data_IF_828962062440
#
_entry.id   IF_828962062440
#
_cell.length_a   1.000
_cell.length_b   1.000
_cell.length_c   1.000
_cell.angle_alpha   90.00
_cell.angle_beta   90.00
_cell.angle_gamma   90.00
#
_symmetry.space_group_name_H-M   'P 1'
#
loop_
_entity.id
_entity.type
_entity.pdbx_description
1 polymer ?
#
# COMPACT_ATOMS: atom_id res chain seq x y z
N UNK A 1 90.65 30.96 -4.02
CA UNK A 1 90.55 30.47 -5.58
C UNK A 1 90.39 29.06 -5.66
N UNK A 2 89.07 28.74 -6.17
CA UNK A 2 87.69 29.19 -7.22
C UNK A 2 86.63 28.48 -6.93
N UNK A 3 85.81 29.19 -7.19
CA UNK A 3 84.32 28.67 -6.95
C UNK A 3 83.78 28.23 -8.16
N UNK A 4 82.57 27.41 -7.65
CA UNK A 4 81.20 26.99 -8.40
C UNK A 4 80.48 26.43 -7.95
N UNK A 5 79.17 26.38 -7.68
CA UNK A 5 77.65 27.35 -7.70
C UNK A 5 77.21 26.23 -9.08
N UNK A 6 75.88 26.09 -8.76
CA UNK A 6 74.70 25.66 -9.33
C UNK A 6 74.18 24.43 -9.29
N UNK A 7 73.21 23.90 -9.21
CA UNK A 7 71.61 24.27 -9.12
C UNK A 7 70.72 22.94 -8.63
N UNK A 8 69.60 23.63 -7.80
CA UNK A 8 69.14 22.71 -6.88
C UNK A 8 67.54 22.87 -8.10
N UNK A 9 67.23 21.69 -8.66
CA UNK A 9 65.72 21.91 -8.98
C UNK A 9 65.03 20.50 -8.70
N UNK A 10 64.04 21.37 -7.70
CA UNK A 10 63.26 20.25 -7.11
C UNK A 10 61.88 20.59 -7.46
N UNK A 11 61.44 19.64 -8.45
CA UNK A 11 60.35 19.85 -9.23
C UNK A 11 59.28 18.92 -8.14
N UNK A 12 58.25 20.19 -7.76
CA UNK A 12 57.62 19.55 -6.28
C UNK A 12 56.13 19.77 -7.90
N UNK A 13 55.75 18.71 -8.49
CA UNK A 13 54.54 18.25 -9.75
C UNK A 13 53.23 17.97 -8.49
N UNK A 14 53.08 19.67 -8.66
CA UNK A 14 51.50 19.73 -7.25
C UNK A 14 50.50 19.44 -9.08
N UNK A 15 49.97 17.82 -8.61
CA UNK A 15 49.23 17.23 -9.40
C UNK A 15 47.76 18.06 -8.53
N UNK A 16 47.06 19.11 -9.20
CA UNK A 16 46.03 19.95 -8.92
C UNK A 16 45.03 18.70 -9.95
N UNK A 17 44.69 17.60 -9.13
CA UNK A 17 43.30 17.35 -9.62
C UNK A 17 42.07 17.96 -9.11
N UNK A 18 41.87 18.60 -10.22
CA UNK A 18 40.80 19.77 -10.17
C UNK A 18 39.93 18.66 -10.33
N UNK A 19 38.91 18.03 -8.87
CA UNK A 19 37.88 17.27 -8.83
C UNK A 19 36.81 17.69 -10.05
N UNK A 20 36.18 17.16 -10.90
CA UNK A 20 35.21 17.29 -11.56
C UNK A 20 33.92 17.19 -11.93
N UNK A 21 33.15 17.88 -10.57
CA UNK A 21 32.71 18.26 -9.34
C UNK A 21 30.73 17.92 -10.32
N UNK A 22 30.85 17.13 -11.04
CA UNK A 22 29.32 16.50 -11.41
C UNK A 22 28.85 15.24 -10.45
N UNK A 23 29.66 14.39 -10.02
CA UNK A 23 29.16 13.15 -9.37
C UNK A 23 29.10 13.28 -8.09
N UNK A 24 28.03 12.93 -7.21
CA UNK A 24 27.68 12.88 -5.57
C UNK A 24 27.23 11.94 -5.12
N UNK A 25 28.15 11.64 -4.13
CA UNK A 25 27.76 10.33 -3.19
C UNK A 25 26.53 10.56 -2.20
N UNK A 26 25.45 9.71 -1.78
CA UNK A 26 24.69 10.38 -1.08
C UNK A 26 24.45 8.58 -0.30
N UNK A 27 24.57 8.61 0.87
CA UNK A 27 23.56 7.53 1.94
C UNK A 27 22.10 7.58 1.90
N UNK A 28 21.65 6.73 1.06
CA UNK A 28 20.29 6.86 1.85
C UNK A 28 19.34 5.61 2.80
N UNK A 29 18.99 6.26 3.83
CA UNK A 29 18.49 5.60 4.73
C UNK A 29 17.02 6.26 4.81
N UNK A 30 16.24 5.19 5.04
CA UNK A 30 14.83 5.09 5.60
C UNK A 30 14.14 4.98 6.91
N UNK A 31 12.96 5.68 7.15
CA UNK A 31 12.45 5.26 9.14
C UNK A 31 10.67 4.86 8.06
N UNK A 32 10.38 3.71 8.81
CA UNK A 32 10.98 2.77 8.93
C UNK A 32 11.90 2.17 8.50
N UNK A 33 13.02 1.28 9.06
CA UNK A 33 14.40 1.04 8.32
C UNK A 33 14.15 0.36 7.22
N UNK A 34 14.39 -0.43 6.14
CA UNK A 34 14.64 -1.73 5.22
C UNK A 34 13.48 -1.51 4.15
N UNK A 35 13.39 0.13 4.05
CA UNK A 35 12.38 0.50 2.56
C UNK A 35 12.82 0.34 1.15
N UNK A 36 12.43 -0.02 0.47
CA UNK A 36 12.49 -0.48 -0.89
C UNK A 36 12.53 0.63 -0.95
N UNK A 37 13.83 0.97 -2.50
CA UNK A 37 14.32 2.10 -3.08
C UNK A 37 14.49 1.79 -4.45
N UNK A 38 13.95 2.76 -5.17
CA UNK A 38 13.88 3.01 -6.54
C UNK A 38 14.44 4.05 -6.95
N UNK A 39 15.52 4.47 -7.78
CA UNK A 39 16.07 5.68 -8.60
C UNK A 39 14.88 5.72 -10.09
N UNK A 40 14.47 6.54 -10.24
CA UNK A 40 14.38 6.89 -11.47
C UNK A 40 13.28 5.55 -12.07
N UNK A 41 12.84 4.95 -10.96
CA UNK A 41 11.65 4.02 -11.05
C UNK A 41 12.68 2.61 -11.36
N UNK A 42 13.84 2.86 -11.62
CA UNK A 42 14.94 1.56 -11.36
C UNK A 42 15.13 1.06 -10.17
N UNK A 43 15.09 -0.43 -9.92
CA UNK A 43 15.35 -0.84 -8.38
C UNK A 43 17.05 -0.31 -8.40
N UNK A 44 16.98 0.03 -7.26
CA UNK A 44 18.61 0.24 -6.78
C UNK A 44 18.57 -0.46 -4.92
N UNK A 45 17.90 -1.16 -4.33
CA UNK A 45 18.01 -2.11 -4.01
C UNK A 45 17.05 -1.75 -2.41
N UNK A 46 17.14 -1.81 -1.23
CA UNK A 46 16.59 -2.23 -0.06
C UNK A 46 17.93 -0.56 0.93
N UNK A 47 17.28 0.36 1.66
CA UNK A 47 17.71 1.35 2.29
C UNK A 47 18.01 0.28 4.05
N UNK A 48 19.56 0.79 4.46
CA UNK A 48 20.19 1.77 4.03
C UNK A 48 21.25 1.00 2.66
N UNK A 49 21.58 2.47 1.63
CA UNK A 49 22.20 2.14 0.51
C UNK A 49 23.02 3.28 0.10
N UNK A 50 23.69 3.31 -0.13
CA UNK A 50 24.86 4.37 -0.75
C UNK A 50 24.39 4.27 -2.27
N UNK A 51 24.43 5.52 -3.21
CA UNK A 51 24.08 5.95 -4.60
C UNK A 51 25.17 7.16 -5.10
N UNK A 52 25.81 6.65 -6.17
CA UNK A 52 26.39 7.76 -6.81
C UNK A 52 25.84 8.78 -8.02
N UNK A 53 25.19 9.64 -7.63
CA UNK A 53 24.59 10.62 -8.49
C UNK A 53 25.10 11.03 -9.49
N UNK A 54 24.98 11.07 -10.83
CA UNK A 54 25.40 12.21 -11.65
C UNK A 54 24.89 13.51 -12.22
N UNK A 55 25.37 14.53 -11.67
CA UNK A 55 24.65 15.93 -12.00
C UNK A 55 24.74 16.12 -12.96
N UNK A 56 25.77 15.96 -13.75
CA UNK A 56 26.35 16.45 -15.30
C UNK A 56 25.65 16.38 -16.40
N UNK A 57 25.09 14.68 -15.94
CA UNK A 57 24.20 14.27 -17.01
C UNK A 57 23.08 14.31 -17.19
N UNK A 58 22.21 14.09 -15.90
CA UNK A 58 21.11 14.20 -15.55
C UNK A 58 20.83 15.73 -14.47
N UNK A 59 19.98 16.37 -15.03
CA UNK A 59 19.83 17.73 -13.97
C UNK A 59 19.17 16.98 -11.98
N UNK A 60 18.46 16.32 -12.26
CA UNK A 60 17.58 15.69 -10.65
C UNK A 60 17.27 14.22 -11.15
N UNK A 61 16.99 13.68 -10.04
CA UNK A 61 16.81 12.01 -9.65
C UNK A 61 15.54 11.80 -8.96
N UNK A 62 14.74 11.05 -9.45
CA UNK A 62 13.37 10.86 -8.30
C UNK A 62 13.84 9.52 -7.55
N UNK A 63 14.06 9.42 -6.08
CA UNK A 63 13.94 8.68 -5.40
C UNK A 63 12.81 8.20 -4.73
N UNK A 64 12.47 6.82 -5.20
CA UNK A 64 11.39 6.51 -4.40
C UNK A 64 11.15 5.57 -3.66
N UNK A 65 11.11 5.37 -2.24
CA UNK A 65 11.47 4.29 -1.04
C UNK A 65 9.61 4.21 -0.94
N UNK A 66 9.57 2.68 -0.75
CA UNK A 66 8.65 1.93 -0.45
C UNK A 66 8.45 0.92 0.75
N UNK A 67 7.74 0.90 1.08
CA UNK A 67 7.54 -0.43 2.61
C UNK A 67 5.94 -0.93 2.92
N UNK A 68 6.05 -2.37 2.81
CA UNK A 68 4.44 -2.58 2.92
C UNK A 68 4.13 -1.81 4.59
N UNK A 69 2.97 -1.68 4.66
CA UNK A 69 1.82 -1.08 5.71
C UNK A 69 2.22 0.80 5.13
N UNK A 70 3.31 1.37 4.63
CA UNK A 70 3.54 2.43 4.92
C UNK A 70 3.15 3.01 3.56
N UNK A 71 2.73 4.56 3.04
CA UNK A 71 2.79 5.25 2.09
C UNK A 71 4.03 5.30 1.53
N UNK A 72 4.14 5.05 -0.13
CA UNK A 72 4.92 5.49 -0.91
C UNK A 72 5.54 6.84 -0.65
N UNK A 73 6.99 6.81 -0.55
CA UNK A 73 7.49 8.30 -0.77
C UNK A 73 8.38 8.85 -1.71
N UNK A 74 8.26 10.01 -2.44
CA UNK A 74 9.03 10.33 -3.36
C UNK A 74 9.64 11.40 -3.03
N UNK A 75 11.17 11.74 -3.23
CA UNK A 75 12.04 12.58 -3.15
C UNK A 75 12.50 12.93 -4.48
N UNK A 76 12.71 14.26 -5.02
CA UNK A 76 13.28 15.12 -6.26
C UNK A 76 14.66 15.28 -5.89
N UNK A 77 15.49 14.63 -6.14
CA UNK A 77 17.24 15.10 -6.05
C UNK A 77 17.36 16.11 -7.38
N UNK A 78 17.81 17.45 -6.98
CA UNK A 78 18.87 17.93 -7.76
C UNK A 78 19.96 18.42 -6.77
N UNK A 79 21.44 18.50 -7.97
CA UNK A 79 22.87 18.39 -7.87
C UNK A 79 22.73 19.50 -6.21
N UNK A 80 21.66 20.76 -6.40
CA UNK A 80 22.34 21.75 -5.60
C UNK A 80 21.29 21.22 -4.28
N UNK A 81 20.37 20.05 -3.89
CA UNK A 81 19.61 19.43 -3.15
C UNK A 81 20.11 19.51 -1.62
N UNK A 82 19.63 19.86 -0.56
CA UNK A 82 20.37 19.49 0.92
C UNK A 82 21.15 17.96 0.70
N UNK A 83 20.22 17.30 0.67
CA UNK A 83 20.24 16.02 0.94
C UNK A 83 22.19 15.76 0.17
N UNK A 84 21.76 15.60 -1.10
CA UNK A 84 23.25 15.94 -1.91
C UNK A 84 24.43 16.75 -1.89
N UNK A 85 24.26 17.62 -1.31
CA UNK A 85 25.56 18.41 -0.57
C UNK A 85 25.91 18.04 0.30
N UNK A 86 24.86 17.23 1.78
CA UNK A 86 25.68 16.73 3.13
C UNK A 86 25.70 14.97 2.90
N UNK A 87 25.27 14.82 1.65
CA UNK A 87 25.62 13.14 1.12
C UNK A 87 24.82 12.69 2.18
N UNK A 88 23.70 12.86 2.62
CA UNK A 88 23.07 11.71 3.60
C UNK A 88 20.83 12.63 3.12
N UNK A 89 20.73 11.33 2.61
CA UNK A 89 19.14 11.48 1.92
C UNK A 89 18.15 10.58 3.27
N UNK A 90 17.84 11.03 4.20
CA UNK A 90 16.84 10.58 5.17
C UNK A 90 15.04 10.37 4.80
N UNK A 91 14.63 9.54 4.33
CA UNK A 91 12.93 9.43 3.83
C UNK A 91 12.56 8.93 5.23
N UNK A 92 11.32 9.76 5.48
CA UNK A 92 10.31 8.99 6.58
C UNK A 92 8.80 8.69 5.93
N UNK A 93 9.03 7.48 5.94
CA UNK A 93 7.67 6.59 5.54
C UNK A 93 6.52 7.18 6.53
N UNK A 94 5.37 7.04 6.11
CA UNK A 94 3.96 7.20 6.43
C UNK A 94 3.22 6.32 6.68
N UNK A 95 2.95 5.53 8.18
CA UNK A 95 2.59 4.06 8.15
C UNK A 95 0.98 4.43 7.80
N UNK A 96 0.44 3.45 7.32
CA UNK A 96 -0.93 3.28 6.37
C UNK A 96 -1.61 2.55 7.63
N UNK A 97 -2.56 3.49 8.20
CA UNK A 97 -3.54 2.75 9.19
C UNK A 97 -4.59 1.97 8.30
N UNK A 98 -4.74 2.28 7.11
CA UNK A 98 -5.89 1.72 6.04
C UNK A 98 -5.61 0.38 6.41
N UNK A 99 -4.40 0.52 5.85
CA UNK A 99 -3.62 -0.90 5.05
C UNK A 99 -3.63 -1.93 6.58
N UNK A 100 -3.49 -1.50 7.91
CA UNK A 100 -3.21 -2.17 9.07
C UNK A 100 -4.51 -2.67 9.23
N UNK A 101 -5.92 -1.94 8.94
CA UNK A 101 -7.05 -2.34 9.20
C UNK A 101 -7.84 -3.46 8.38
N UNK A 102 -7.31 -3.57 7.66
CA UNK A 102 -7.88 -3.74 6.05
C UNK A 102 -7.15 -5.43 5.98
N UNK A 103 -7.31 -6.43 5.15
CA UNK A 103 -7.04 -7.73 4.54
C UNK A 103 -7.38 -7.96 2.95
N UNK A 104 -6.90 -8.95 2.26
CA UNK A 104 -7.59 -9.43 1.09
C UNK A 104 -8.66 -10.15 1.06
N UNK A 105 -9.67 -10.18 0.40
CA UNK A 105 -10.55 -11.12 0.37
C UNK A 105 -11.02 -11.74 -0.92
N UNK A 106 -11.33 -12.77 -1.12
CA UNK A 106 -11.56 -13.44 -2.64
C UNK A 106 -13.37 -12.75 -3.01
N UNK A 107 -13.99 -12.44 -1.85
CA UNK A 107 -15.38 -11.70 -1.58
C UNK A 107 -15.47 -10.06 -1.79
N UNK A 108 -14.17 -9.29 -2.31
CA UNK A 108 -13.72 -8.02 -2.15
C UNK A 108 -14.10 -7.10 -3.89
N UNK A 109 -15.22 -7.12 -3.55
CA UNK A 109 -15.85 -6.35 -4.99
C UNK A 109 -16.32 -7.14 -6.14
N UNK A 110 -15.88 -8.93 -5.72
CA UNK A 110 -16.33 -9.81 -6.60
C UNK A 110 -17.49 -11.17 -6.07
N UNK A 111 -18.17 -11.27 -6.71
CA UNK A 111 -18.75 -12.51 -6.26
C UNK A 111 -18.44 -13.74 -5.62
N UNK A 112 -18.60 -14.05 -4.31
CA UNK A 112 -17.93 -15.33 -3.82
C UNK A 112 -19.23 -16.66 -3.75
N UNK A 113 -19.09 -17.49 -4.23
CA UNK A 113 -20.17 -18.33 -4.38
C UNK A 113 -20.39 -19.47 -3.49
N UNK A 114 -20.88 -19.46 -2.66
CA UNK A 114 -21.21 -20.83 -1.83
C UNK A 114 -22.14 -21.47 -2.13
N UNK A 115 -22.07 -23.00 -2.18
CA UNK A 115 -22.69 -23.55 -2.63
C UNK A 115 -23.17 -24.26 -0.94
N UNK A 116 -24.63 -24.44 -0.85
CA UNK A 116 -25.27 -24.84 0.50
C UNK A 116 -24.93 -26.23 0.71
N UNK A 117 -24.64 -26.68 2.03
CA UNK A 117 -24.71 -27.77 2.71
C UNK A 117 -26.21 -28.28 2.21
N UNK A 118 -26.54 -29.14 1.69
CA UNK A 118 -27.77 -30.24 1.98
C UNK A 118 -28.45 -30.89 3.32
N UNK A 119 -27.57 -30.84 4.33
CA UNK A 119 -27.85 -30.46 5.51
C UNK A 119 -28.97 -29.18 5.71
N UNK A 120 -29.01 -28.57 5.51
CA UNK A 120 -29.19 -27.33 5.98
C UNK A 120 -30.59 -26.94 5.38
N UNK A 121 -31.82 -26.53 5.50
CA UNK A 121 -32.89 -25.50 4.90
C UNK A 121 -32.75 -24.60 4.26
N UNK A 122 -33.48 -23.88 3.65
CA UNK A 122 -32.97 -22.36 2.82
C UNK A 122 -33.80 -21.62 4.62
N UNK A 123 -34.47 -22.02 4.94
CA UNK A 123 -34.89 -21.10 6.82
C UNK A 123 -33.65 -20.79 7.62
N UNK A 124 -32.92 -22.07 7.71
CA UNK A 124 -32.05 -21.98 8.98
C UNK A 124 -31.18 -21.22 8.04
N UNK A 125 -30.25 -21.58 6.53
CA UNK A 125 -29.78 -20.36 5.49
C UNK A 125 -29.69 -18.89 5.83
N UNK A 126 -31.13 -18.67 5.82
CA UNK A 126 -31.43 -17.35 5.66
C UNK A 126 -31.12 -17.19 7.32
N UNK A 127 -31.42 -17.45 8.33
CA UNK A 127 -31.41 -17.02 9.64
C UNK A 127 -29.82 -17.13 10.15
N UNK A 128 -29.10 -17.83 9.38
CA UNK A 128 -27.85 -17.76 10.06
C UNK A 128 -26.80 -16.59 9.09
N UNK A 129 -27.69 -16.69 7.98
CA UNK A 129 -26.51 -15.66 7.20
C UNK A 129 -27.28 -13.96 7.87
N UNK A 130 -28.58 -13.61 8.34
CA UNK A 130 -28.77 -12.92 8.78
C UNK A 130 -27.95 -12.64 10.30
N UNK A 131 -28.23 -13.47 10.78
CA UNK A 131 -27.32 -13.19 12.30
C UNK A 131 -26.14 -12.99 12.17
N UNK A 132 -24.85 -13.42 10.89
CA UNK A 132 -23.72 -13.27 10.62
C UNK A 132 -23.72 -11.86 10.30
N UNK A 133 -24.62 -11.40 9.33
CA UNK A 133 -24.44 -9.95 8.62
C UNK A 133 -24.90 -9.08 9.68
N UNK A 134 -26.06 -9.16 10.74
CA UNK A 134 -26.47 -8.29 11.60
C UNK A 134 -24.86 -8.36 12.61
N UNK A 135 -24.66 -9.02 12.87
CA UNK A 135 -23.50 -9.20 13.96
C UNK A 135 -22.39 -8.30 13.33
N UNK A 136 -21.93 -8.26 12.46
CA UNK A 136 -20.85 -7.41 11.65
C UNK A 136 -21.06 -6.10 11.24
N UNK A 137 -22.88 -5.66 10.89
CA UNK A 137 -22.94 -4.08 10.29
C UNK A 137 -24.37 -4.07 11.17
N UNK A 138 -24.11 -3.27 11.75
CA UNK A 138 -25.46 -2.21 12.46
C UNK A 138 -26.60 -2.02 11.96
N UNK A 139 -27.01 -2.47 10.66
CA UNK A 139 -27.75 -1.87 10.06
C UNK A 139 -27.80 -2.40 8.24
N UNK A 140 -29.27 -2.70 8.24
CA UNK A 140 -29.68 -3.27 7.05
C UNK A 140 -30.39 -2.36 5.73
N UNK A 141 -29.80 -2.14 5.10
CA UNK A 141 -30.82 -1.60 3.40
C UNK A 141 -31.73 -2.30 3.29
N UNK A 142 -31.72 -3.09 2.88
CA UNK A 142 -32.40 -4.21 2.08
C UNK A 142 -32.64 -5.72 2.42
N UNK A 143 -33.77 -5.93 2.80
CA UNK A 143 -33.89 -7.54 3.17
C UNK A 143 -35.17 -8.29 2.58
N UNK A 144 -34.69 -9.08 1.35
CA UNK A 144 -36.04 -10.00 1.08
C UNK A 144 -35.29 -11.65 0.58
N UNK A 145 -36.40 -11.82 1.72
CA UNK A 145 -36.37 -13.84 1.90
C UNK A 145 -36.57 -14.47 0.80
N UNK A 146 -37.53 -13.94 0.05
CA UNK A 146 -38.00 -14.72 -1.09
C UNK A 146 -37.03 -15.00 -2.41
N UNK A 147 -35.95 -14.41 -2.25
CA UNK A 147 -34.78 -14.06 -2.82
C UNK A 147 -33.47 -14.59 -2.55
N UNK A 148 -33.42 -14.74 -1.32
CA UNK A 148 -32.68 -14.34 -0.25
C UNK A 148 -31.52 -13.38 -0.31
N UNK A 149 -31.95 -12.13 -0.83
CA UNK A 149 -31.24 -10.84 -1.41
C UNK A 149 -31.19 -10.21 0.36
N UNK A 150 -29.93 -9.74 0.54
CA UNK A 150 -29.30 -8.78 2.07
C UNK A 150 -28.53 -7.79 1.46
N UNK A 151 -28.22 -6.79 1.93
CA UNK A 151 -27.68 -5.71 1.61
C UNK A 151 -27.69 -5.03 3.08
N UNK A 152 -26.24 -4.95 3.05
CA UNK A 152 -26.08 -3.99 4.38
C UNK A 152 -26.15 -2.09 4.72
N UNK A 153 -26.33 -1.21 5.29
CA UNK A 153 -25.66 -0.12 5.06
C UNK A 153 -24.58 -0.06 4.94
N UNK A 154 -23.59 0.81 4.20
CA UNK A 154 -21.99 1.11 4.31
C UNK A 154 -21.63 1.44 5.47
N UNK A 155 -20.39 0.81 5.96
CA UNK A 155 -20.07 1.24 7.51
C UNK A 155 -18.48 1.74 6.72
N UNK A 156 -18.34 2.77 7.22
CA UNK A 156 -16.85 3.99 6.57
C UNK A 156 -16.18 4.14 8.23
N UNK A 157 -15.32 4.38 7.62
CA UNK A 157 -13.95 4.37 8.86
C UNK A 157 -12.92 5.36 7.94
N UNK A 158 -12.23 6.72 8.90
CA UNK A 158 -11.53 7.57 8.37
C UNK A 158 -10.24 7.55 8.91
N UNK A 159 -8.93 7.47 7.90
CA UNK A 159 -7.67 7.17 8.21
C UNK A 159 -7.23 8.73 7.85
N UNK A 160 -5.72 8.30 8.05
CA UNK A 160 -4.71 9.70 7.79
C UNK A 160 -3.73 9.45 6.63
N UNK A 161 -3.91 10.18 5.77
CA UNK A 161 -2.42 10.11 4.80
C UNK A 161 -1.97 11.37 4.55
N UNK A 162 -0.98 11.14 3.52
CA UNK A 162 0.16 12.31 3.43
C UNK A 162 -0.23 13.22 2.72
N UNK A 163 -1.90 13.50 2.19
CA UNK A 163 -2.57 14.24 1.65
C UNK A 163 -3.77 14.75 2.98
N UNK A 164 -3.85 14.44 3.38
CA UNK A 164 -4.66 15.03 4.61
C UNK A 164 -5.50 13.35 4.54
N UNK A 165 -6.65 13.60 5.30
CA UNK A 165 -7.78 12.16 5.66
C UNK A 165 -8.54 11.90 4.59
N UNK A 166 -8.35 10.32 4.31
CA UNK A 166 -9.76 9.79 3.67
C UNK A 166 -10.07 8.91 4.26
N UNK A 167 -11.32 8.45 3.56
CA UNK A 167 -12.34 7.70 4.08
C UNK A 167 -11.92 6.30 3.21
N UNK A 168 -12.37 5.00 4.18
CA UNK A 168 -12.85 3.40 3.60
C UNK A 168 -13.93 3.30 4.21
N UNK A 169 -14.75 2.82 2.87
CA UNK A 169 -15.92 2.16 3.21
C UNK A 169 -16.24 0.54 2.61
N UNK A 170 -17.25 0.10 3.42
CA UNK A 170 -17.51 -1.14 2.93
C UNK A 170 -19.12 -1.71 3.44
N UNK A 171 -19.54 -2.36 2.41
CA UNK A 171 -20.99 -2.89 1.98
C UNK A 171 -21.23 -4.29 1.90
N UNK A 172 -21.87 -4.88 2.47
CA UNK A 172 -21.69 -6.64 2.49
C UNK A 172 -23.59 -6.79 1.22
N UNK A 173 -23.43 -7.62 0.33
CA UNK A 173 -24.35 -7.76 -0.04
C UNK A 173 -24.23 -9.18 -0.59
N UNK A 174 -25.53 -9.96 -0.27
CA UNK A 174 -25.64 -11.16 -0.69
C UNK A 174 -26.90 -12.03 -1.29
N UNK A 175 -27.04 -12.95 -2.16
CA UNK A 175 -28.20 -13.16 -2.85
C UNK A 175 -28.16 -14.47 -3.08
N UNK A 176 -29.46 -15.19 -3.31
CA UNK A 176 -29.68 -16.92 -3.89
C UNK A 176 -29.05 -16.56 -5.56
N UNK A 177 -28.13 -17.58 -6.07
CA UNK A 177 -27.66 -17.30 -7.38
C UNK A 177 -28.60 -18.86 -8.02
N UNK A 178 -28.67 -19.59 -7.02
CA UNK A 178 -29.30 -20.73 -7.74
C UNK A 178 -30.22 -21.71 -6.90
N UNK A 179 -31.66 -22.02 -7.07
CA UNK A 179 -32.49 -23.18 -5.70
C UNK A 179 -31.89 -23.89 -6.05
N UNK A 180 -31.67 -25.11 -6.58
CA UNK A 180 -31.01 -26.10 -6.81
C UNK A 180 -29.82 -26.74 -7.75
N UNK A 181 -28.79 -27.44 -7.04
CA UNK A 181 -28.47 -27.22 -5.67
C UNK A 181 -28.76 -25.52 -5.06
N UNK A 182 -28.73 -25.28 -3.88
CA UNK A 182 -29.24 -24.32 -2.84
C UNK A 182 -27.69 -23.43 -2.83
N UNK A 183 -27.24 -22.35 -3.81
CA UNK A 183 -25.78 -21.62 -4.55
C UNK A 183 -26.14 -20.20 -3.96
N UNK A 184 -25.87 -19.38 -3.01
CA UNK A 184 -25.35 -18.00 -2.54
C UNK A 184 -24.45 -17.58 -3.34
N UNK A 185 -24.66 -16.31 -3.28
CA UNK A 185 -23.58 -15.27 -4.25
C UNK A 185 -23.01 -14.38 -2.73
N UNK A 186 -22.10 -14.40 -2.03
CA UNK A 186 -21.47 -13.29 -1.66
C UNK A 186 -20.86 -12.14 -2.24
N UNK A 187 -21.09 -11.11 -1.84
CA UNK A 187 -20.34 -9.74 -2.14
C UNK A 187 -19.56 -9.01 -0.95
N UNK A 188 -18.70 -8.12 -0.43
CA UNK A 188 -18.29 -6.90 -0.22
C UNK A 188 -17.90 -6.04 -1.07
N UNK A 189 -18.97 -4.72 -0.67
CA UNK A 189 -18.23 -3.41 -1.86
C UNK A 189 -17.52 -2.66 -1.35
N UNK A 190 -15.99 -2.88 -2.00
CA UNK A 190 -15.23 -2.05 -0.76
C UNK A 190 -14.81 -0.89 -1.58
N UNK A 191 -14.77 0.70 -0.66
CA UNK A 191 -14.37 1.83 -1.90
C UNK A 191 -13.64 2.74 -0.83
N UNK A 192 -12.82 3.77 -1.64
CA UNK A 192 -12.12 4.70 -1.01
C UNK A 192 -12.11 6.18 -1.62
N UNK A 193 -12.11 6.97 -0.63
CA UNK A 193 -12.45 8.55 -0.88
C UNK A 193 -11.41 9.28 -0.32
N UNK A 194 -10.86 10.39 -1.21
CA UNK A 194 -9.74 11.31 -0.22
C UNK A 194 -10.16 12.86 -0.43
N UNK A 195 -11.70 12.77 -0.81
CA UNK A 195 -12.36 13.95 -0.90
C UNK A 195 -14.31 13.48 0.20
N UNK A 196 -14.34 12.18 0.41
CA UNK A 196 -15.60 12.14 0.75
C UNK A 196 -16.73 12.20 -0.05
N UNK A 197 -16.44 12.51 -1.43
CA UNK A 197 -17.78 12.79 -2.42
C UNK A 197 -17.14 11.72 -3.45
N UNK A 198 -15.83 11.66 -3.79
CA UNK A 198 -15.79 10.95 -5.41
C UNK A 198 -15.19 9.60 -4.75
N UNK A 199 -15.81 8.32 -4.61
CA UNK A 199 -15.36 7.01 -4.43
C UNK A 199 -14.85 6.23 -5.87
N UNK A 200 -13.90 5.75 -5.09
CA UNK A 200 -13.28 4.55 -6.32
C UNK A 200 -12.93 3.03 -5.54
N UNK A 201 -13.33 2.31 -6.12
CA UNK A 201 -13.23 0.50 -5.85
C UNK A 201 -11.52 0.51 -5.24
N UNK A 202 -11.46 -0.19 -3.85
CA UNK A 202 -10.63 -0.41 -3.11
C UNK A 202 -10.15 -1.79 -2.91
N UNK A 203 -9.24 -2.35 -3.26
CA UNK A 203 -8.93 -3.55 -3.37
C UNK A 203 -9.12 -4.24 -1.81
N UNK A 204 -8.93 -3.58 -0.95
CA UNK A 204 -9.12 -4.88 0.13
C UNK A 204 -9.97 -4.16 1.26
N UNK A 205 -10.56 -5.32 2.08
CA UNK A 205 -11.77 -4.82 3.23
C UNK A 205 -11.15 -4.72 4.55
N UNK A 206 -12.22 -4.60 5.70
CA UNK A 206 -11.62 -5.03 7.05
C UNK A 206 -11.51 -5.90 7.61
N UNK A 207 -11.14 -6.42 8.10
CA UNK A 207 -10.50 -7.68 8.94
C UNK A 207 -11.75 -8.49 8.91
N UNK A 208 -12.48 -7.48 9.79
CA UNK A 208 -13.88 -7.70 10.30
C UNK A 208 -15.29 -8.71 9.05
N UNK A 209 -14.61 -8.08 7.84
CA UNK A 209 -15.58 -8.06 6.58
C UNK A 209 -14.92 -10.30 6.04
N UNK A 210 -13.92 -9.49 6.41
CA UNK A 210 -13.33 -10.92 5.65
C UNK A 210 -13.49 -11.97 6.71
N UNK A 211 -13.57 -11.99 7.85
CA UNK A 211 -14.07 -12.56 8.74
C UNK A 211 -15.20 -13.25 8.95
N UNK A 212 -16.06 -12.19 8.25
CA UNK A 212 -17.61 -12.53 8.00
C UNK A 212 -17.68 -13.83 6.83
N UNK A 213 -16.95 -13.47 6.49
CA UNK A 213 -16.97 -14.24 4.64
C UNK A 213 -16.34 -15.54 4.87
N UNK A 214 -15.01 -15.82 5.96
CA UNK A 214 -14.98 -17.01 6.32
C UNK A 214 -15.86 -17.93 6.78
N UNK A 215 -16.77 -16.93 8.26
CA UNK A 215 -17.75 -17.68 9.51
C UNK A 215 -18.96 -17.74 7.99
N UNK A 216 -19.09 -16.98 7.23
CA UNK A 216 -20.19 -17.72 6.32
C UNK A 216 -19.95 -18.91 5.43
N UNK A 217 -18.84 -18.89 5.02
CA UNK A 217 -18.49 -20.61 4.91
C UNK A 217 -18.10 -21.42 5.10
N UNK A 218 -17.84 -21.71 6.57
CA UNK A 218 -18.05 -22.24 7.79
C UNK A 218 -19.07 -22.83 7.80
N UNK A 219 -19.86 -21.46 8.46
CA UNK A 219 -21.35 -21.91 8.21
C UNK A 219 -22.15 -22.53 7.87
N UNK A 220 -21.78 -22.35 6.67
CA UNK A 220 -23.29 -22.53 4.96
C UNK A 220 -22.66 -23.51 4.12
N UNK A 221 -21.62 -23.25 4.37
CA UNK A 221 -20.67 -24.15 2.93
C UNK A 221 -20.73 -25.64 3.27
N UNK A 222 -20.91 -26.45 1.85
CA UNK A 222 -20.62 -27.82 1.86
C UNK A 222 -19.07 -28.33 2.38
N UNK A 223 -18.81 -28.80 3.56
CA UNK A 223 -17.34 -29.10 4.10
C UNK A 223 -16.50 -30.27 3.16
#
# INVERSE_FOLDING_TARGET
MTAAFRFALLLASIAVATGCSGTREVNITSEPQAAFIQIDGQNAGNAPLTHTFNFRHKPSYVVTASLQGYFTEEVVLGGKSPPVQYGALRIVLLEDEAFKATTTSEATNAWLRIQISPTLTADMVWQKLVDSVTSAYSSLEQLDNSSGYIRSVSTSRKFRGPKGQFSVRTRFTGSIAQKEPLLYKLKIESEISWNGSDWSPYSRVYKEDAALIEELQSRLGIK
#
